data_IF_314534238809
#
_entry.id   IF_314534238809
#
_cell.length_a   1.000
_cell.length_b   1.000
_cell.length_c   1.000
_cell.angle_alpha   90.00
_cell.angle_beta   90.00
_cell.angle_gamma   90.00
#
_symmetry.space_group_name_H-M   'P 1'
#
loop_
_entity.id
_entity.type
_entity.pdbx_description
1 polymer ?
#
# COMPACT_ATOMS: atom_id res chain seq x y z
N UNK A 1 -5.12 -3.24 -35.13
CA UNK A 1 -5.51 -3.44 -34.15
C UNK A 1 -5.42 -3.15 -33.05
N UNK A 2 -5.29 -1.95 -32.38
CA UNK A 2 -4.87 -1.23 -31.48
C UNK A 2 -6.12 0.08 -31.39
N UNK A 3 -7.20 0.50 -32.00
CA UNK A 3 -7.89 1.35 -31.92
C UNK A 3 -9.15 0.08 -31.28
N UNK A 4 -9.48 -1.07 -31.50
CA UNK A 4 -10.69 -1.92 -31.21
C UNK A 4 -10.47 -1.77 -29.80
N UNK A 5 -9.25 -2.11 -29.36
CA UNK A 5 -9.29 -2.51 -27.77
C UNK A 5 -9.10 -0.99 -26.94
N UNK A 6 -8.99 0.30 -27.07
CA UNK A 6 -8.87 1.28 -26.30
C UNK A 6 -10.94 1.15 -26.43
N UNK A 7 -11.43 1.04 -27.77
CA UNK A 7 -12.94 1.34 -27.62
C UNK A 7 -13.94 0.37 -26.57
N UNK A 8 -13.25 -1.16 -26.26
CA UNK A 8 -14.35 -1.51 -25.56
C UNK A 8 -12.98 -1.31 -23.87
N UNK A 9 -12.56 -0.90 -23.70
CA UNK A 9 -11.66 -0.81 -22.43
C UNK A 9 -12.62 0.47 -22.13
N UNK A 10 -12.85 1.69 -22.88
CA UNK A 10 -13.35 2.77 -22.33
C UNK A 10 -15.48 2.68 -22.38
N UNK A 11 -15.84 1.78 -23.14
CA UNK A 11 -17.40 0.94 -23.15
C UNK A 11 -17.36 0.51 -22.12
N UNK A 12 -16.39 -0.82 -21.10
CA UNK A 12 -16.56 -1.29 -20.30
C UNK A 12 -16.09 0.00 -19.15
N UNK A 13 -15.43 0.32 -19.07
CA UNK A 13 -15.71 1.77 -18.26
C UNK A 13 -16.92 2.69 -17.82
N UNK A 14 -17.29 2.67 -19.02
CA UNK A 14 -18.93 3.73 -18.80
C UNK A 14 -19.81 2.61 -18.44
N UNK A 15 -19.67 1.51 -18.92
CA UNK A 15 -20.64 0.26 -18.02
C UNK A 15 -20.61 0.10 -16.84
N UNK A 16 -19.84 -0.06 -16.40
CA UNK A 16 -19.06 0.41 -14.80
C UNK A 16 -19.86 0.97 -14.28
N UNK A 17 -19.51 2.15 -14.25
CA UNK A 17 -19.75 3.73 -14.49
C UNK A 17 -21.28 3.82 -14.57
N UNK A 18 -21.83 3.33 -15.11
CA UNK A 18 -23.60 2.99 -15.50
C UNK A 18 -24.79 2.83 -14.08
N UNK A 19 -23.62 2.27 -13.52
CA UNK A 19 -24.31 0.90 -12.21
C UNK A 19 -24.12 1.94 -11.08
N UNK A 20 -25.72 2.20 -10.61
CA UNK A 20 -26.18 3.50 -9.57
C UNK A 20 -25.52 2.92 -7.98
N UNK A 21 -25.63 1.86 -7.94
CA UNK A 21 -25.10 1.20 -6.30
C UNK A 21 -23.54 0.95 -6.71
N UNK A 22 -22.35 0.59 -8.12
CA UNK A 22 -21.43 1.06 -8.21
C UNK A 22 -20.58 2.34 -7.78
N UNK A 23 -21.37 3.63 -8.61
CA UNK A 23 -21.29 4.98 -8.03
C UNK A 23 -21.36 5.10 -6.98
N UNK A 24 -22.33 4.87 -6.29
CA UNK A 24 -22.21 4.96 -4.82
C UNK A 24 -21.19 4.22 -3.91
N UNK A 25 -20.93 3.16 -4.03
CA UNK A 25 -19.91 2.44 -3.73
C UNK A 25 -18.09 3.05 -3.92
N UNK A 26 -17.99 3.50 -5.26
CA UNK A 26 -17.21 4.05 -5.72
C UNK A 26 -17.13 5.22 -5.37
N UNK A 27 -18.14 6.47 -5.29
CA UNK A 27 -18.17 7.99 -4.21
C UNK A 27 -17.56 7.98 -3.21
N UNK A 28 -18.29 6.80 -2.61
CA UNK A 28 -17.89 6.32 -0.92
C UNK A 28 -16.14 5.96 -0.60
N UNK A 29 -15.97 5.34 -1.81
CA UNK A 29 -14.18 4.84 -1.64
C UNK A 29 -13.53 6.22 -2.18
N UNK A 30 -13.97 7.34 -2.80
CA UNK A 30 -12.64 8.26 -3.40
C UNK A 30 -13.23 8.91 -1.83
N UNK A 31 -14.06 9.38 -1.74
CA UNK A 31 -14.53 10.75 -0.18
C UNK A 31 -13.56 10.10 0.89
N UNK A 32 -13.50 8.98 1.30
CA UNK A 32 -13.04 8.59 2.43
C UNK A 32 -11.65 8.05 2.12
N UNK A 33 -11.16 7.78 0.83
CA UNK A 33 -9.49 8.01 0.47
C UNK A 33 -8.80 9.19 0.40
N UNK A 34 -9.70 10.02 -0.47
CA UNK A 34 -9.39 11.95 -0.13
C UNK A 34 -9.01 12.22 1.29
N UNK A 35 -9.97 11.65 2.56
CA UNK A 35 -9.71 11.85 3.90
C UNK A 35 -8.41 11.29 4.22
N UNK A 36 -8.11 10.04 4.06
CA UNK A 36 -7.17 9.00 4.71
C UNK A 36 -5.58 9.58 3.89
N UNK A 37 -5.76 10.47 2.65
CA UNK A 37 -4.44 11.38 2.06
C UNK A 37 -4.58 12.59 3.18
N UNK A 38 -5.60 13.51 3.69
CA UNK A 38 -5.13 14.27 4.23
C UNK A 38 -5.05 14.19 5.66
N UNK A 39 -5.72 13.44 6.20
CA UNK A 39 -5.41 12.51 7.60
C UNK A 39 -3.86 12.18 7.97
N UNK A 40 -3.59 11.34 6.96
CA UNK A 40 -2.12 10.69 6.68
C UNK A 40 -0.71 11.92 6.91
N UNK A 41 -0.87 12.59 5.69
CA UNK A 41 -0.42 13.76 5.52
C UNK A 41 -0.12 14.79 6.96
N UNK A 42 -1.48 15.42 7.65
CA UNK A 42 -1.47 16.29 8.45
C UNK A 42 -0.88 15.26 9.66
N UNK A 43 -1.30 14.10 10.26
CA UNK A 43 -0.74 13.54 11.07
C UNK A 43 0.94 13.10 10.92
N UNK A 44 1.51 12.55 9.87
CA UNK A 44 2.60 12.44 9.23
C UNK A 44 3.70 13.90 9.42
N UNK A 45 2.67 15.19 8.91
CA UNK A 45 3.76 16.28 8.74
C UNK A 45 3.53 16.44 10.62
N UNK A 46 2.85 16.23 11.39
CA UNK A 46 2.81 16.81 12.71
C UNK A 46 3.54 15.86 13.66
N UNK A 47 3.61 14.18 13.05
CA UNK A 47 4.31 13.88 14.06
C UNK A 47 5.94 13.80 13.87
N UNK A 48 6.22 13.98 12.01
CA UNK A 48 7.65 13.75 12.15
C UNK A 48 7.92 15.13 11.52
N UNK A 49 7.84 16.28 11.86
CA UNK A 49 8.37 17.70 11.39
C UNK A 49 8.10 18.79 12.85
N UNK A 50 7.17 17.99 13.90
CA UNK A 50 6.93 19.13 15.32
C UNK A 50 8.25 18.58 15.87
N UNK A 51 9.08 19.49 16.53
CA UNK A 51 10.41 20.09 17.01
C UNK A 51 10.88 19.05 18.11
N UNK A 52 9.54 18.75 18.93
CA UNK A 52 9.68 18.49 20.39
C UNK A 52 9.29 16.72 20.39
N UNK A 53 8.64 16.51 19.54
CA UNK A 53 7.80 14.75 19.22
C UNK A 53 9.33 14.49 18.45
N UNK A 54 9.94 14.93 17.93
CA UNK A 54 11.19 14.08 17.00
C UNK A 54 12.76 14.13 17.19
N UNK A 55 12.73 14.21 19.01
CA UNK A 55 14.27 14.21 18.74
C UNK A 55 15.27 13.45 18.89
N UNK A 56 15.07 12.20 18.63
CA UNK A 56 15.93 11.54 17.99
C UNK A 56 15.78 10.34 16.69
N UNK A 57 16.42 9.67 16.27
CA UNK A 57 16.13 8.35 15.14
C UNK A 57 15.12 7.64 15.83
N UNK A 58 15.58 7.09 17.14
CA UNK A 58 14.28 6.06 17.98
C UNK A 58 12.90 6.57 17.67
N UNK A 59 12.67 8.05 18.19
CA UNK A 59 11.62 8.24 18.34
C UNK A 59 11.02 8.45 17.17
N UNK A 60 11.57 8.39 16.06
CA UNK A 60 10.68 8.93 14.48
C UNK A 60 10.63 7.29 14.10
N UNK A 61 11.49 6.32 14.34
CA UNK A 61 11.42 4.81 13.91
C UNK A 61 10.01 4.46 14.56
N UNK A 62 9.84 4.76 16.08
CA UNK A 62 8.45 4.54 16.55
C UNK A 62 7.48 4.91 16.36
N UNK A 63 7.68 5.98 15.95
CA UNK A 63 6.05 6.98 15.51
C UNK A 63 5.99 6.17 13.67
N UNK A 64 7.13 5.45 13.12
CA UNK A 64 7.16 5.38 11.74
C UNK A 64 6.33 3.61 11.66
N UNK A 65 6.48 3.05 12.75
CA UNK A 65 6.12 1.83 13.55
C UNK A 65 4.60 1.85 14.28
N UNK A 66 4.27 3.19 14.62
CA UNK A 66 3.38 3.20 14.82
C UNK A 66 1.92 3.34 14.00
N UNK A 67 2.65 4.48 12.67
CA UNK A 67 1.53 4.39 11.45
C UNK A 67 1.83 3.01 10.43
N UNK A 68 2.67 2.35 10.54
CA UNK A 68 2.25 1.10 9.65
C UNK A 68 2.10 -0.45 10.06
N UNK A 69 2.51 -0.14 11.52
CA UNK A 69 2.41 -1.53 12.00
C UNK A 69 0.99 -1.64 12.30
N UNK A 70 -0.42 -1.37 12.30
CA UNK A 70 -1.61 -1.81 12.16
C UNK A 70 -2.08 -2.32 10.80
N UNK A 71 -1.11 -1.81 9.72
CA UNK A 71 -1.68 -2.41 8.47
C UNK A 71 -1.00 -4.00 8.65
N UNK A 72 -0.09 -4.26 9.26
CA UNK A 72 0.65 -5.84 8.93
C UNK A 72 -0.59 -6.45 10.46
N UNK A 73 -0.54 -5.97 11.54
CA UNK A 73 -1.53 -6.74 12.57
C UNK A 73 -2.93 -6.87 12.19
N UNK A 74 -3.68 -5.89 11.98
CA UNK A 74 -5.02 -6.18 12.00
C UNK A 74 -5.68 -6.62 10.35
N UNK A 75 -5.14 -6.26 9.29
CA UNK A 75 -5.28 -6.62 8.39
C UNK A 75 -5.98 -7.95 7.56
N UNK A 76 -5.36 -8.71 8.29
CA UNK A 76 -5.50 -10.00 7.73
C UNK A 76 -6.58 -10.79 8.35
N UNK A 77 -6.96 -10.66 10.02
CA UNK A 77 -7.76 -10.70 10.93
C UNK A 77 -9.00 -9.88 10.51
N UNK A 78 -9.18 -8.68 9.71
CA UNK A 78 -10.58 -8.01 9.14
C UNK A 78 -11.30 -8.68 8.70
N UNK A 79 -11.19 -9.74 7.80
CA UNK A 79 -12.36 -10.91 7.13
C UNK A 79 -13.01 -11.36 8.35
N UNK A 80 -12.49 -11.66 9.47
CA UNK A 80 -13.74 -12.62 10.10
C UNK A 80 -14.31 -11.88 10.42
N UNK A 81 -14.31 -10.36 10.89
CA UNK A 81 -15.27 -9.29 10.92
C UNK A 81 -16.11 -9.30 10.05
N UNK A 82 -16.00 -9.01 8.69
CA UNK A 82 -16.42 -7.99 7.75
C UNK A 82 -17.77 -9.15 6.96
N UNK A 83 -17.34 -10.80 7.63
CA UNK A 83 -17.88 -11.85 7.26
C UNK A 83 -19.35 -11.97 8.73
N UNK A 84 -18.87 -11.92 9.38
CA UNK A 84 -20.64 -11.67 10.93
C UNK A 84 -20.98 -10.31 10.34
N UNK A 85 -20.46 -9.13 9.91
CA UNK A 85 -21.25 -7.91 9.79
C UNK A 85 -22.06 -7.27 8.11
N UNK A 86 -22.99 -6.91 8.24
CA UNK A 86 -22.88 -6.38 7.06
C UNK A 86 -22.50 -5.13 6.72
N UNK A 87 -21.70 -5.22 5.17
CA UNK A 87 -20.75 -4.73 4.62
C UNK A 87 -21.12 -3.16 4.66
N UNK A 88 -22.35 -2.80 4.03
CA UNK A 88 -22.75 -1.45 4.52
C UNK A 88 -23.01 -0.52 5.68
N UNK A 89 -22.88 -1.80 6.97
CA UNK A 89 -23.05 -1.00 8.33
C UNK A 89 -21.72 -0.90 8.65
N UNK A 90 -20.72 -1.62 7.92
CA UNK A 90 -19.27 -1.62 8.51
C UNK A 90 -18.92 -0.33 7.66
N UNK A 91 -19.18 0.08 6.28
CA UNK A 91 -18.85 0.95 5.53
C UNK A 91 -19.31 2.52 5.90
N UNK A 92 -20.54 2.12 6.92
CA UNK A 92 -21.22 3.52 7.60
C UNK A 92 -20.60 3.50 8.95
N UNK A 93 -20.16 2.65 9.46
CA UNK A 93 -19.69 2.84 11.18
C UNK A 93 -18.47 3.39 11.11
N UNK A 94 -17.51 2.06 10.44
CA UNK A 94 -16.39 2.41 10.76
C UNK A 94 -15.76 4.27 9.94
N UNK A 95 -16.60 4.92 8.51
CA UNK A 95 -16.32 5.92 8.49
C UNK A 95 -16.78 6.97 9.50
N UNK A 96 -17.14 7.04 9.90
CA UNK A 96 -17.94 7.55 11.59
C UNK A 96 -16.88 7.08 12.51
N UNK A 97 -16.55 6.27 13.26
CA UNK A 97 -15.83 5.71 14.20
C UNK A 97 -14.85 6.53 13.43
N UNK A 98 -14.07 6.66 12.54
CA UNK A 98 -12.94 7.38 12.26
C UNK A 98 -12.86 8.77 12.43
N UNK A 99 -13.81 9.70 11.80
CA UNK A 99 -14.06 10.69 12.29
C UNK A 99 -14.11 10.94 13.59
N UNK A 100 -14.72 10.14 14.52
CA UNK A 100 -14.57 10.42 16.28
C UNK A 100 -13.05 10.46 16.31
N UNK A 101 -12.31 9.34 15.86
CA UNK A 101 -10.61 9.28 16.07
C UNK A 101 -10.03 10.46 15.56
N UNK A 102 -10.43 10.77 14.71
CA UNK A 102 -10.02 12.48 13.74
C UNK A 102 -10.07 13.33 15.23
N UNK A 103 -11.26 13.49 15.22
CA UNK A 103 -11.78 14.70 15.68
C UNK A 103 -10.84 14.33 17.52
N UNK A 104 -10.29 13.27 18.06
CA UNK A 104 -9.90 13.43 19.27
C UNK A 104 -8.68 13.48 18.89
N UNK A 105 -7.96 13.28 17.63
CA UNK A 105 -6.37 13.32 17.39
C UNK A 105 -6.42 15.03 17.65
N UNK A 106 -7.25 15.75 16.66
CA UNK A 106 -7.03 17.12 16.39
C UNK A 106 -7.33 17.35 17.68
N UNK A 107 -8.11 17.35 18.64
CA UNK A 107 -8.23 18.25 20.13
C UNK A 107 -7.01 17.38 20.89
N UNK A 108 -5.96 16.66 20.87
CA UNK A 108 -5.14 16.58 21.48
C UNK A 108 -3.69 17.29 21.18
N UNK A 109 -4.04 17.59 19.47
CA UNK A 109 -2.41 18.24 19.37
C UNK A 109 -3.27 19.83 19.48
N UNK A 110 -4.67 20.40 19.05
CA UNK A 110 -4.59 21.64 19.46
C UNK A 110 -4.54 22.11 21.06
N UNK A 111 -4.17 21.00 21.89
CA UNK A 111 -4.31 20.87 23.32
C UNK A 111 -2.88 21.01 23.48
N UNK A 112 -1.64 20.97 22.31
CA UNK A 112 -0.74 20.69 22.56
C UNK A 112 0.09 19.30 23.29
N UNK A 113 -0.87 18.13 23.10
CA UNK A 113 -1.05 16.74 23.78
C UNK A 113 -0.11 15.87 22.77
N UNK A 114 0.88 15.76 23.70
CA UNK A 114 1.82 15.01 22.43
C UNK A 114 1.92 13.59 22.69
N UNK A 115 1.33 12.90 24.12
CA UNK A 115 1.49 12.00 24.76
C UNK A 115 1.04 10.19 24.10
N UNK A 116 0.80 9.45 24.75
CA UNK A 116 0.79 7.69 23.81
C UNK A 116 -1.45 8.06 23.59
N UNK A 117 -1.78 9.29 23.85
CA UNK A 117 -2.90 9.61 23.62
C UNK A 117 -3.39 10.01 22.18
N UNK A 118 -2.45 10.81 21.81
CA UNK A 118 -2.28 11.16 20.38
C UNK A 118 -1.96 9.78 19.56
N UNK A 119 -1.03 9.05 19.81
CA UNK A 119 -0.41 8.09 19.20
C UNK A 119 -1.88 6.63 19.16
N UNK A 120 -2.27 7.11 20.10
CA UNK A 120 -3.49 5.51 20.22
C UNK A 120 -4.69 6.28 19.60
N UNK A 121 -4.81 7.23 19.64
CA UNK A 121 -5.86 7.62 18.39
C UNK A 121 -5.77 7.72 16.86
N UNK A 122 -4.54 8.03 16.58
CA UNK A 122 -4.09 7.94 15.32
C UNK A 122 -3.84 6.39 14.96
N UNK A 123 -3.42 5.72 15.67
CA UNK A 123 -3.43 4.19 15.71
C UNK A 123 -4.92 3.35 15.57
N UNK A 124 -6.11 3.86 16.08
CA UNK A 124 -7.16 3.81 15.77
C UNK A 124 -7.64 4.18 14.69
N UNK A 125 -7.46 5.14 13.94
CA UNK A 125 -8.13 5.65 12.56
C UNK A 125 -7.71 4.80 11.70
N UNK A 126 -6.11 4.31 11.67
CA UNK A 126 -5.34 3.54 10.85
C UNK A 126 -6.15 2.03 10.72
N UNK A 127 -6.19 1.76 12.19
CA UNK A 127 -6.84 0.13 13.01
C UNK A 127 -8.18 0.13 11.63
N UNK A 128 -9.25 0.89 12.29
CA UNK A 128 -10.31 1.11 11.41
C UNK A 128 -10.42 1.35 9.77
N UNK A 129 -9.70 1.80 9.43
CA UNK A 129 -9.56 1.94 7.83
C UNK A 129 -9.34 0.68 7.26
N UNK A 130 -8.74 -0.15 8.11
CA UNK A 130 -7.93 -1.39 7.27
C UNK A 130 -9.63 -2.40 7.10
N UNK A 131 -10.64 -2.41 8.15
CA UNK A 131 -11.38 -2.62 8.14
C UNK A 131 -12.89 -2.40 6.88
N UNK A 132 -12.46 -0.54 6.47
CA UNK A 132 -13.17 0.10 6.02
C UNK A 132 -12.75 -0.82 4.34
N UNK A 133 -11.43 -0.51 4.04
CA UNK A 133 -10.58 -0.64 2.97
C UNK A 133 -10.87 -2.26 2.43
N UNK A 134 -11.30 -3.22 3.47
CA UNK A 134 -11.22 -4.94 3.53
C UNK A 134 -13.11 -4.93 2.95
N UNK A 135 -13.93 -3.84 3.66
CA UNK A 135 -15.47 -3.94 3.45
C UNK A 135 -15.83 -3.71 1.89
N UNK A 136 -14.82 -2.37 1.41
CA UNK A 136 -15.08 -2.08 -0.02
C UNK A 136 -14.49 -2.82 -1.16
N UNK A 137 -13.63 -3.76 -0.75
CA UNK A 137 -13.19 -4.73 -1.73
C UNK A 137 -14.05 -6.31 -1.86
N UNK A 138 -14.42 -6.43 -0.60
CA UNK A 138 -15.47 -7.31 -0.73
C UNK A 138 -17.08 -7.18 -1.39
N UNK A 139 -16.95 -5.38 -1.18
CA UNK A 139 -18.50 -5.52 -1.19
C UNK A 139 -18.51 -4.90 -2.65
N UNK A 140 -17.83 -4.97 -3.62
CA UNK A 140 -17.55 -4.96 -4.98
C UNK A 140 -18.28 -5.56 -5.82
N UNK A 141 -18.16 -7.15 -5.40
CA UNK A 141 -18.35 -8.35 -6.96
C UNK A 141 -20.16 -8.07 -6.88
N UNK A 142 -20.82 -7.71 -5.39
CA UNK A 142 -22.17 -7.33 -4.91
C UNK A 142 -22.87 -6.25 -5.98
N UNK A 143 -22.14 -5.25 -6.54
CA UNK A 143 -22.72 -4.09 -7.22
C UNK A 143 -21.69 -3.59 -8.66
N UNK A 144 -21.19 -4.92 -9.58
CA UNK A 144 -20.31 -5.43 -10.65
C UNK A 144 -21.02 -6.41 -10.97
N UNK A 145 -21.42 -6.52 -12.46
CA UNK A 145 -21.16 -7.47 -13.47
C UNK A 145 -20.42 -8.51 -13.47
N UNK A 146 -20.52 -9.53 -13.13
CA UNK A 146 -18.91 -10.75 -13.53
C UNK A 146 -18.14 -10.54 -14.35
N UNK A 147 -18.67 -10.33 -15.53
CA UNK A 147 -18.10 -9.94 -16.78
C UNK A 147 -17.00 -8.66 -16.83
N UNK A 148 -17.45 -7.89 -16.10
CA UNK A 148 -17.00 -6.49 -15.86
C UNK A 148 -16.19 -6.33 -14.45
N UNK A 149 -16.24 -7.21 -13.65
CA UNK A 149 -15.59 -7.21 -12.39
C UNK A 149 -13.78 -6.56 -12.22
N UNK A 150 -13.26 -7.27 -13.42
CA UNK A 150 -11.85 -7.04 -13.86
C UNK A 150 -11.18 -5.51 -13.76
N UNK A 151 -12.38 -4.82 -14.56
CA UNK A 151 -12.27 -3.61 -15.08
C UNK A 151 -12.49 -2.61 -13.28
N UNK A 152 -13.79 -3.18 -12.35
CA UNK A 152 -13.80 -2.57 -11.27
C UNK A 152 -12.87 -2.58 -10.70
N UNK A 153 -12.24 -3.78 -10.31
CA UNK A 153 -11.59 -4.33 -9.36
C UNK A 153 -10.61 -3.07 -9.55
N UNK A 154 -9.62 -2.92 -11.03
CA UNK A 154 -8.73 -2.18 -11.92
C UNK A 154 -8.93 -0.74 -11.34
N UNK A 155 -9.69 -0.41 -11.36
CA UNK A 155 -10.61 0.97 -11.42
C UNK A 155 -10.19 1.96 -10.01
N UNK A 156 -11.07 0.73 -9.32
CA UNK A 156 -11.71 1.34 -7.86
C UNK A 156 -10.26 1.69 -7.06
N UNK A 157 -9.58 0.83 -6.68
CA UNK A 157 -8.41 1.32 -6.12
C UNK A 157 -7.46 1.90 -6.63
N UNK A 158 -7.02 2.25 -7.71
CA UNK A 158 -6.29 3.24 -8.81
C UNK A 158 -6.68 4.52 -8.34
N UNK A 159 -8.29 4.71 -9.46
CA UNK A 159 -8.43 6.00 -8.68
C UNK A 159 -9.07 6.78 -6.99
N UNK A 160 -8.87 5.58 -6.43
CA UNK A 160 -8.84 5.69 -4.89
C UNK A 160 -7.41 6.34 -4.16
N UNK A 161 -6.08 5.39 -4.87
CA UNK A 161 -5.16 5.90 -4.80
C UNK A 161 -5.01 7.61 -5.13
N UNK A 162 -5.05 7.77 -6.37
CA UNK A 162 -4.77 9.22 -6.83
C UNK A 162 -5.74 10.03 -5.79
N UNK A 163 -7.37 9.70 -5.51
CA UNK A 163 -7.82 10.57 -4.72
C UNK A 163 -6.90 10.69 -3.01
N UNK A 164 -6.33 9.92 -2.80
CA UNK A 164 -5.66 9.72 -1.46
C UNK A 164 -4.48 10.87 -1.57
N UNK A 165 -4.10 10.66 -2.74
CA UNK A 165 -2.96 11.72 -2.97
C UNK A 165 -3.39 13.01 -2.93
N UNK A 166 -4.69 12.95 -4.09
CA UNK A 166 -4.85 14.77 -4.11
C UNK A 166 -5.52 15.10 -2.77
N UNK A 167 -5.98 14.35 -1.96
CA UNK A 167 -6.14 14.61 -0.17
C UNK A 167 -4.70 14.96 0.52
N UNK A 168 -3.78 14.36 0.24
CA UNK A 168 -2.53 14.93 0.65
C UNK A 168 -1.69 15.77 0.35
N UNK A 169 -1.64 16.47 -0.98
CA UNK A 169 -1.76 17.78 -1.38
C UNK A 169 -2.63 18.82 -0.94
N UNK A 170 -4.01 18.23 -0.58
CA UNK A 170 -4.69 19.29 -0.19
C UNK A 170 -4.56 20.07 1.37
N UNK A 171 -3.95 18.71 1.68
CA UNK A 171 -3.65 18.88 3.38
C UNK A 171 -2.27 19.43 3.89
N UNK A 172 -1.32 19.32 2.62
CA UNK A 172 -0.11 20.35 2.74
C UNK A 172 -0.72 21.85 2.12
N UNK A 173 -1.51 21.99 1.36
CA UNK A 173 -1.61 23.44 1.23
C UNK A 173 -2.42 24.06 2.09
N UNK A 174 -3.63 23.01 3.26
CA UNK A 174 -4.00 23.48 4.25
C UNK A 174 -3.13 24.30 5.18
N UNK A 175 -2.28 23.75 5.45
CA UNK A 175 -1.17 23.82 6.87
C UNK A 175 -0.45 24.96 6.27
N UNK A 176 -0.17 25.18 5.09
CA UNK A 176 0.65 26.00 4.81
C UNK A 176 -0.31 27.59 4.76
N UNK A 177 -1.89 27.18 4.39
CA UNK A 177 -3.16 28.65 4.35
C UNK A 177 -2.85 28.78 5.44
N UNK A 178 -2.52 28.28 7.07
CA UNK A 178 -2.83 27.53 8.09
C UNK A 178 -1.68 28.37 9.23
N UNK A 179 -0.57 28.52 8.33
CA UNK A 179 0.67 29.24 9.20
C UNK A 179 1.49 28.23 9.75
N UNK A 180 1.42 26.92 8.94
CA UNK A 180 2.18 25.54 10.03
C UNK A 180 2.17 25.31 11.35
N UNK A 181 0.65 25.97 11.84
CA UNK A 181 0.70 26.14 13.14
C UNK A 181 0.11 24.69 13.84
N UNK A 182 -0.06 24.02 15.38
CA UNK A 182 -0.48 22.94 15.73
C UNK A 182 -2.13 23.09 15.32
N UNK A 183 -2.85 24.55 15.44
CA UNK A 183 -4.30 24.56 15.37
C UNK A 183 -4.41 24.63 14.01
N UNK A 184 -3.55 24.90 12.84
CA UNK A 184 -3.35 24.49 11.47
C UNK A 184 -3.59 23.23 10.98
N UNK A 185 -2.65 22.34 12.17
CA UNK A 185 -2.69 20.83 11.70
C UNK A 185 -4.10 20.46 12.06
N UNK A 186 -4.18 20.71 13.13
CA UNK A 186 -5.70 20.46 13.80
C UNK A 186 -6.92 20.70 12.62
N UNK A 187 -7.18 21.83 11.87
CA UNK A 187 -8.11 21.87 11.13
C UNK A 187 -7.87 21.04 10.11
N UNK A 188 -6.70 21.16 9.72
CA UNK A 188 -6.77 20.56 8.22
C UNK A 188 -7.18 18.70 8.93
N UNK A 189 -6.68 18.19 9.94
CA UNK A 189 -7.24 16.71 10.14
C UNK A 189 -8.91 16.90 10.51
N UNK A 190 -9.64 17.86 10.40
CA UNK A 190 -11.01 17.94 10.81
C UNK A 190 -11.62 18.27 9.51
N UNK A 191 -10.88 19.34 8.27
CA UNK A 191 -11.25 18.70 7.52
C UNK A 191 -11.30 17.19 6.69
N UNK A 192 -10.07 16.55 6.73
CA UNK A 192 -10.30 14.88 6.45
C UNK A 192 -11.25 13.96 7.67
N UNK A 193 -11.98 14.61 8.70
CA UNK A 193 -12.43 13.60 9.53
C UNK A 193 -14.28 14.23 8.88
N UNK A 194 -14.28 15.37 8.23
CA UNK A 194 -15.60 15.71 7.62
C UNK A 194 -15.63 14.89 6.07
N UNK A 195 -14.69 14.25 5.77
CA UNK A 195 -14.30 13.50 4.57
C UNK A 195 -14.98 12.60 4.76
N UNK A 196 -14.90 12.34 5.90
CA UNK A 196 -14.97 10.37 6.46
C UNK A 196 -16.74 10.46 7.07
N UNK A 197 -16.83 11.87 7.30
CA UNK A 197 -18.62 12.13 7.41
C UNK A 197 -19.52 11.53 6.40
N UNK A 198 -18.72 12.43 5.35
CA UNK A 198 -19.67 12.71 4.13
C UNK A 198 -19.36 11.38 3.26
N UNK A 199 -18.07 10.35 3.28
CA UNK A 199 -18.15 8.70 2.50
C UNK A 199 -18.74 8.27 3.79
N UNK A 200 -19.19 8.17 4.42
CA UNK A 200 -20.52 7.64 5.84
C UNK A 200 -21.71 7.71 4.93
N UNK A 201 -22.28 9.19 5.06
CA UNK A 201 -23.62 9.47 4.45
C UNK A 201 -23.28 8.79 3.10
N UNK A 202 -22.64 9.49 2.08
CA UNK A 202 -22.94 8.37 1.16
C UNK A 202 -23.16 6.74 0.89
N UNK A 203 -22.71 6.56 1.81
CA UNK A 203 -22.43 4.75 2.17
C UNK A 203 -23.89 4.57 2.60
N UNK A 204 -24.49 5.21 3.71
CA UNK A 204 -26.20 5.17 4.03
C UNK A 204 -26.50 5.28 3.34
N UNK A 205 -26.53 6.25 1.52
CA UNK A 205 -27.92 6.23 0.66
C UNK A 205 -27.58 4.57 -0.03
N UNK A 206 -27.01 3.70 0.17
CA UNK A 206 -27.18 1.88 -0.42
C UNK A 206 -28.10 1.23 0.48
N UNK A 207 -28.61 0.55 -0.19
CA UNK A 207 -29.99 -0.29 0.23
C UNK A 207 -28.93 -1.28 1.24
N UNK A 208 -29.36 -1.63 2.40
CA UNK A 208 -29.16 -2.60 3.90
C UNK A 208 -28.57 -3.66 3.14
N UNK A 209 -29.34 -4.70 2.06
CA UNK A 209 -29.07 -6.09 1.57
C UNK A 209 -28.31 -6.05 0.33
N UNK A 210 -27.96 -4.89 -0.69
CA UNK A 210 -27.16 -4.45 -1.69
C UNK A 210 -25.56 -5.24 -1.38
N UNK A 211 -25.06 -5.01 -0.08
CA UNK A 211 -23.48 -5.45 -0.24
C UNK A 211 -23.77 -6.91 0.65
N UNK A 212 -24.04 -7.57 0.78
CA UNK A 212 -24.45 -8.92 1.43
C UNK A 212 -23.92 -8.74 2.58
N UNK A 213 -23.72 -9.54 3.83
CA UNK A 213 -23.53 -11.08 2.97
C UNK A 213 -25.18 -11.65 2.74
N UNK A 214 -25.15 -12.25 1.21
CA UNK A 214 -26.42 -12.79 0.90
C UNK A 214 -26.84 -14.29 2.13
N UNK A 215 -28.18 -14.63 2.26
CA UNK A 215 -27.98 -16.20 2.81
C UNK A 215 -28.30 -17.12 1.84
N UNK A 216 -27.61 -18.35 1.65
CA UNK A 216 -27.69 -19.27 1.09
C UNK A 216 -29.36 -19.71 0.73
N UNK A 217 -30.36 -19.54 1.61
CA UNK A 217 -32.01 -19.61 1.77
C UNK A 217 -32.66 -18.46 1.02
N UNK A 218 -32.04 -17.59 0.71
CA UNK A 218 -32.84 -16.18 0.37
C UNK A 218 -33.09 -15.59 1.40
N UNK A 219 -33.59 -15.78 2.90
CA UNK A 219 -33.94 -15.09 3.79
C UNK A 219 -33.09 -14.11 4.46
N UNK A 220 -33.92 -12.70 4.63
CA UNK A 220 -32.73 -11.78 5.01
C UNK A 220 -32.60 -12.12 6.74
N UNK A 221 -31.14 -11.44 7.10
CA UNK A 221 -31.00 -11.82 8.66
C UNK A 221 -29.79 -12.01 9.07
N UNK A 222 -29.23 -12.23 9.95
CA UNK A 222 -27.69 -12.03 11.13
C UNK A 222 -27.35 -14.10 10.09
N UNK A 223 -25.90 -13.67 9.83
CA UNK A 223 -25.48 -15.06 9.33
C UNK A 223 -25.52 -15.94 10.30
N UNK A 224 -25.89 -17.26 10.05
CA UNK A 224 -25.76 -18.93 10.91
C UNK A 224 -24.90 -18.34 11.94
N UNK A 225 -24.90 -18.90 13.64
CA UNK A 225 -23.89 -19.21 14.43
C UNK A 225 -22.26 -19.51 13.85
N UNK A 226 -21.54 -18.62 13.71
CA UNK A 226 -20.22 -19.05 13.43
C UNK A 226 -19.45 -19.85 14.88
N UNK A 227 -18.36 -20.16 14.87
CA UNK A 227 -17.71 -20.79 16.07
C UNK A 227 -17.44 -19.68 17.12
N UNK A 228 -16.22 -19.83 17.92
CA UNK A 228 -16.10 -18.67 18.67
C UNK A 228 -15.09 -18.22 17.97
N UNK A 229 -14.76 -16.98 18.68
CA UNK A 229 -14.23 -15.99 17.78
C UNK A 229 -13.16 -16.19 17.57
N UNK A 230 -12.08 -16.82 19.20
CA UNK A 230 -10.77 -17.28 18.96
C UNK A 230 -10.74 -18.08 18.11
N UNK A 231 -11.55 -19.59 17.82
CA UNK A 231 -11.26 -20.35 17.10
C UNK A 231 -10.48 -19.80 15.68
N UNK A 232 -11.58 -19.03 15.03
CA UNK A 232 -11.84 -18.38 13.94
C UNK A 232 -10.42 -17.57 13.64
N UNK A 233 -9.83 -16.64 14.99
CA UNK A 233 -8.71 -15.98 14.41
C UNK A 233 -7.78 -16.50 14.67
N UNK A 234 -7.36 -17.89 15.20
CA UNK A 234 -6.80 -18.89 15.10
C UNK A 234 -6.57 -19.69 13.42
N UNK A 235 -7.66 -19.84 13.15
CA UNK A 235 -7.71 -20.92 11.73
C UNK A 235 -6.85 -19.47 10.83
N UNK A 236 -7.00 -17.89 10.85
CA UNK A 236 -6.42 -16.92 10.09
C UNK A 236 -5.34 -17.24 10.23
N UNK A 237 -4.69 -17.11 11.42
CA UNK A 237 -3.34 -17.40 12.08
C UNK A 237 -2.47 -18.52 10.82
N UNK A 238 -3.29 -19.94 11.30
CA UNK A 238 -2.74 -21.18 11.00
C UNK A 238 -3.18 -20.62 9.14
N UNK A 239 -4.10 -20.18 8.63
CA UNK A 239 -4.24 -20.19 7.10
C UNK A 239 -3.25 -19.45 6.66
N UNK A 240 -2.77 -18.05 7.33
CA UNK A 240 -1.47 -17.14 6.75
C UNK A 240 0.23 -18.26 6.95
N UNK A 241 0.13 -19.03 7.89
CA UNK A 241 1.45 -19.86 7.46
C UNK A 241 1.07 -21.02 7.36
N UNK A 242 0.23 -21.38 6.29
CA UNK A 242 0.20 -22.20 5.59
C UNK A 242 0.27 -21.62 3.80
N UNK A 243 -0.15 -20.09 3.76
CA UNK A 243 0.16 -19.25 2.95
C UNK A 243 1.36 -19.15 2.71
N UNK A 244 2.31 -18.94 3.70
CA UNK A 244 4.11 -18.55 3.46
C UNK A 244 4.82 -19.95 3.48
N UNK A 245 4.53 -21.14 4.27
CA UNK A 245 4.59 -22.63 3.42
C UNK A 245 4.17 -22.97 2.04
N UNK A 246 3.13 -22.29 1.45
CA UNK A 246 2.57 -22.72 0.00
C UNK A 246 3.25 -21.40 -0.63
N UNK A 247 4.25 -20.51 -0.44
CA UNK A 247 4.62 -19.68 -1.35
C UNK A 247 6.33 -20.12 -1.25
N UNK A 248 6.70 -20.11 -0.13
CA UNK A 248 8.57 -20.75 0.16
C UNK A 248 8.62 -21.78 -0.60
N UNK A 249 8.00 -23.10 -0.73
CA UNK A 249 8.15 -24.06 -1.48
C UNK A 249 8.28 -23.77 -2.96
N UNK A 250 7.21 -22.75 -3.24
CA UNK A 250 7.15 -22.08 -5.09
C UNK A 250 8.16 -21.38 -5.34
N UNK A 251 9.70 -21.70 -6.12
CA UNK A 251 10.73 -20.43 -6.49
C UNK A 251 10.15 -19.40 -6.97
N UNK A 252 9.07 -19.16 -8.02
CA UNK A 252 8.56 -17.71 -8.79
C UNK A 252 8.04 -16.74 -7.15
N UNK A 253 6.92 -17.47 -7.00
CA UNK A 253 6.20 -16.54 -5.96
C UNK A 253 6.92 -16.31 -4.59
N UNK A 254 7.79 -16.99 -4.34
CA UNK A 254 8.91 -16.86 -3.17
C UNK A 254 9.55 -15.79 -3.47
N UNK A 255 10.59 -15.03 -4.46
CA UNK A 255 11.40 -14.80 -5.37
C UNK A 255 10.56 -13.17 -5.36
N UNK A 256 9.28 -13.03 -5.54
CA UNK A 256 8.52 -11.99 -6.15
C UNK A 256 8.58 -11.27 -4.31
N UNK A 257 7.96 -12.19 -4.03
CA UNK A 257 8.22 -11.79 -2.39
C UNK A 257 9.42 -11.30 -1.80
N UNK A 258 9.92 -12.68 -1.59
CA UNK A 258 11.62 -11.54 -1.55
C UNK A 258 11.94 -10.57 -2.08
N UNK A 259 12.03 -10.43 -3.06
CA UNK A 259 12.45 -9.00 -3.94
C UNK A 259 11.54 -7.81 -3.43
N UNK A 260 10.12 -8.03 -3.06
CA UNK A 260 9.21 -6.44 -2.43
C UNK A 260 9.50 -6.69 -0.64
N UNK A 261 9.79 -7.52 -0.03
CA UNK A 261 10.25 -7.48 0.87
C UNK A 261 11.70 -6.76 1.40
N UNK A 262 12.42 -7.52 0.79
CA UNK A 262 13.55 -7.13 0.24
C UNK A 262 13.65 -5.83 0.15
N UNK A 263 13.35 -5.17 -0.57
CA UNK A 263 12.65 -3.71 -1.25
C UNK A 263 12.42 -3.02 0.02
N UNK A 264 11.35 -2.86 0.62
CA UNK A 264 10.95 -2.29 1.34
C UNK A 264 11.45 -2.30 2.61
N UNK A 265 12.35 -3.32 3.43
CA UNK A 265 13.32 -3.33 4.20
C UNK A 265 14.64 -2.16 4.46
N UNK A 266 15.24 -2.13 3.12
CA UNK A 266 15.90 -1.53 2.80
C UNK A 266 15.18 0.06 2.33
N UNK A 267 14.18 -0.07 2.04
CA UNK A 267 13.56 1.57 1.51
C UNK A 267 13.11 2.51 3.04
N UNK A 268 12.47 1.80 4.35
CA UNK A 268 12.48 2.28 5.50
C UNK A 268 13.56 3.19 5.83
N UNK A 269 14.60 2.48 5.98
CA UNK A 269 16.23 3.45 6.35
C UNK A 269 16.04 4.77 5.68
N UNK A 270 16.19 4.81 4.05
CA UNK A 270 15.63 5.61 3.17
C UNK A 270 14.73 6.85 3.67
N UNK A 271 13.79 6.62 4.05
CA UNK A 271 12.20 7.30 4.70
C UNK A 271 12.77 8.10 5.73
N UNK A 272 13.47 7.20 6.62
CA UNK A 272 13.39 7.97 8.32
C UNK A 272 14.74 8.77 7.91
N UNK A 273 15.61 8.36 7.12
CA UNK A 273 16.88 8.90 6.80
C UNK A 273 16.28 10.49 6.21
N UNK A 274 15.88 10.60 5.24
CA UNK A 274 15.10 11.54 4.57
C UNK A 274 14.35 12.81 5.52
N UNK A 275 13.78 12.16 6.20
CA UNK A 275 12.90 13.09 7.25
C UNK A 275 13.93 13.62 7.91
N UNK A 276 14.96 13.01 8.54
CA UNK A 276 16.05 13.68 9.73
C UNK A 276 16.97 14.61 8.70
N UNK A 277 17.29 14.34 7.74
CA UNK A 277 17.84 15.30 6.72
C UNK A 277 17.01 16.37 6.52
N UNK A 278 15.72 16.47 6.16
CA UNK A 278 15.14 17.78 5.65
C UNK A 278 15.16 18.45 7.06
N UNK A 279 14.56 17.57 8.61
CA UNK A 279 14.59 18.89 9.64
C UNK A 279 15.75 18.81 9.79
N UNK A 280 16.41 18.82 10.36
CA UNK A 280 17.90 18.26 11.03
C UNK A 280 19.18 18.89 10.47
N UNK A 281 19.29 18.65 9.02
CA UNK A 281 20.64 18.79 8.28
C UNK A 281 20.27 19.99 7.12
N UNK A 282 19.28 20.15 6.13
CA UNK A 282 19.29 21.01 5.49
C UNK A 282 18.99 22.15 5.91
N UNK A 283 17.83 21.73 6.82
CA UNK A 283 16.78 23.24 6.94
C UNK A 283 16.44 23.67 9.01
N UNK A 284 17.76 23.42 9.81
CA UNK A 284 18.13 23.62 10.86
C UNK A 284 17.10 24.59 11.63
N UNK A 285 17.78 25.53 10.78
CA UNK A 285 17.11 27.27 11.43
C UNK A 285 15.23 27.24 11.14
N UNK A 286 14.36 26.07 10.41
CA UNK A 286 12.89 26.72 10.08
C UNK A 286 12.03 25.23 9.58
N UNK A 287 11.59 24.63 11.10
CA UNK A 287 10.84 23.27 10.28
C UNK A 287 9.68 23.35 9.72
N UNK A 288 9.25 24.50 9.38
CA UNK A 288 8.42 25.41 8.29
C UNK A 288 8.49 25.15 7.31
N UNK A 289 9.85 25.40 6.98
CA UNK A 289 10.61 25.02 5.42
C UNK A 289 10.99 23.83 5.12
N UNK A 290 11.23 22.94 6.41
CA UNK A 290 11.80 21.79 6.47
C UNK A 290 10.56 20.48 5.61
N UNK A 291 9.41 21.11 6.29
CA UNK A 291 8.49 20.16 6.14
C UNK A 291 7.58 20.87 4.47
N UNK A 292 7.55 22.26 3.65
CA UNK A 292 7.36 22.32 2.51
C UNK A 292 8.14 21.33 1.65
N UNK A 293 9.60 21.36 2.05
CA UNK A 293 10.78 21.11 0.93
C UNK A 293 10.49 19.07 0.89
N UNK A 294 10.15 18.99 2.47
CA UNK A 294 9.33 17.55 2.59
C UNK A 294 8.35 16.93 2.02
N UNK A 295 7.36 18.00 1.66
CA UNK A 295 6.38 18.12 0.94
C UNK A 295 6.21 17.78 -0.37
N UNK A 296 7.06 18.39 -1.18
CA UNK A 296 7.61 18.61 -2.35
C UNK A 296 7.87 16.76 -2.22
N UNK A 297 9.28 16.64 -1.73
CA UNK A 297 10.01 15.41 -2.27
C UNK A 297 8.17 14.49 -1.86
N UNK A 298 7.55 14.03 -1.01
CA UNK A 298 6.44 13.49 -1.20
C UNK A 298 5.69 13.99 -2.96
N UNK A 299 5.51 14.64 -2.75
CA UNK A 299 4.70 15.29 -3.88
C UNK A 299 5.76 14.31 -5.37
N UNK A 300 6.90 14.77 -5.47
CA UNK A 300 7.60 14.42 -6.49
C UNK A 300 7.40 12.16 -6.62
N UNK A 301 7.95 11.58 -4.77
CA UNK A 301 7.73 10.55 -4.70
C UNK A 301 6.17 10.16 -5.31
N UNK A 302 4.80 10.63 -5.08
CA UNK A 302 3.99 10.45 -5.63
C UNK A 302 3.59 10.77 -7.42
N UNK A 303 4.44 11.24 -8.04
CA UNK A 303 5.43 11.13 -9.43
C UNK A 303 5.26 10.10 -10.26
N UNK A 304 6.39 10.07 -8.83
CA UNK A 304 7.13 8.55 -9.48
C UNK A 304 6.56 7.26 -9.47
N UNK A 305 5.70 7.26 -8.31
CA UNK A 305 4.69 6.20 -8.48
C UNK A 305 3.79 5.86 -9.48
N UNK A 306 2.89 7.06 -10.37
CA UNK A 306 2.22 7.26 -11.36
C UNK A 306 3.30 6.68 -12.44
N UNK A 307 4.07 7.46 -12.40
CA UNK A 307 4.92 7.00 -13.45
C UNK A 307 5.27 5.47 -13.73
N UNK A 308 5.34 4.86 -12.96
CA UNK A 308 5.79 3.40 -12.44
C UNK A 308 4.45 2.51 -13.33
N UNK A 309 3.29 3.06 -12.78
CA UNK A 309 1.73 2.49 -13.48
C UNK A 309 2.02 2.91 -15.01
N UNK A 310 2.61 3.72 -15.50
CA UNK A 310 2.63 4.20 -17.15
C UNK A 310 3.87 3.51 -18.03
N UNK A 311 4.91 2.94 -17.10
CA UNK A 311 6.26 2.42 -17.67
C UNK A 311 6.12 1.44 -17.38
N UNK A 312 5.69 0.82 -16.59
CA UNK A 312 6.05 -1.02 -16.46
C UNK A 312 5.19 -2.24 -17.49
N UNK A 313 3.60 -1.71 -18.39
CA UNK A 313 2.99 -2.63 -19.22
C UNK A 313 3.96 -2.28 -20.24
N UNK A 314 4.40 -1.31 -21.08
CA UNK A 314 5.06 -1.43 -22.16
C UNK A 314 6.74 -1.73 -21.76
N UNK A 315 7.12 -1.46 -20.84
CA UNK A 315 8.36 -1.96 -20.49
C UNK A 315 8.13 -3.70 -20.21
N UNK A 316 7.55 -4.22 -19.62
CA UNK A 316 7.26 -6.06 -19.60
C UNK A 316 6.70 -6.64 -21.03
N UNK A 317 6.16 -5.88 -22.18
CA UNK A 317 5.94 -6.17 -23.16
C UNK A 317 7.45 -6.43 -24.00
N UNK A 318 8.39 -5.88 -23.54
CA UNK A 318 9.71 -6.06 -24.13
C UNK A 318 10.85 -6.58 -23.39
N UNK A 319 10.96 -7.16 -21.98
CA UNK A 319 11.19 -7.29 -20.94
C UNK A 319 10.47 -8.59 -20.07
N UNK A 320 11.35 -9.53 -19.73
CA UNK A 320 10.89 -10.79 -19.32
C UNK A 320 10.41 -9.72 -17.10
N UNK A 321 8.97 -10.68 -16.86
CA UNK A 321 8.86 -9.80 -15.14
C UNK A 321 9.86 -9.69 -14.95
N UNK A 322 10.60 -11.16 -14.43
CA UNK A 322 12.00 -11.17 -13.79
C UNK A 322 12.98 -9.86 -14.18
N UNK A 323 13.34 -9.36 -14.95
CA UNK A 323 14.29 -8.36 -15.72
C UNK A 323 13.58 -7.58 -15.16
N UNK A 324 12.56 -6.96 -15.62
CA UNK A 324 12.32 -5.34 -15.37
C UNK A 324 12.11 -5.53 -13.53
N UNK A 325 11.92 -6.86 -12.94
CA UNK A 325 12.78 -6.22 -11.18
C UNK A 325 13.73 -5.78 -10.83
N UNK A 326 14.81 -7.41 -11.44
CA UNK A 326 16.14 -6.90 -11.44
C UNK A 326 16.69 -5.54 -11.38
N UNK A 327 15.99 -4.72 -12.84
CA UNK A 327 16.16 -3.96 -13.75
C UNK A 327 16.30 -2.48 -12.14
N UNK A 328 15.01 -3.06 -11.70
CA UNK A 328 14.21 -1.84 -11.01
C UNK A 328 15.20 -1.85 -9.05
N UNK A 329 15.82 -2.79 -9.47
CA UNK A 329 16.13 -3.20 -8.02
C UNK A 329 18.02 -2.41 -8.22
N UNK A 330 18.15 -3.02 -9.18
CA UNK A 330 19.82 -2.25 -9.53
C UNK A 330 19.64 -0.63 -9.75
N UNK A 331 18.52 -0.06 -10.31
CA UNK A 331 18.12 1.14 -10.61
C UNK A 331 18.29 1.86 -9.18
N UNK A 332 17.54 1.39 -8.12
CA UNK A 332 17.19 2.01 -6.71
C UNK A 332 19.14 1.64 -6.30
N UNK A 333 19.94 0.67 -6.44
CA UNK A 333 21.11 0.96 -5.80
C UNK A 333 21.83 1.93 -6.40
N UNK A 334 21.63 2.28 -7.94
CA UNK A 334 22.61 3.35 -8.58
C UNK A 334 22.16 4.75 -8.05
N UNK A 335 21.18 4.53 -7.79
CA UNK A 335 20.17 6.09 -7.58
C UNK A 335 20.32 6.15 -5.92
N UNK A 336 20.68 5.54 -5.50
CA UNK A 336 20.90 5.63 -3.93
C UNK A 336 22.11 5.89 -3.45
N UNK A 337 23.06 5.23 -4.42
CA UNK A 337 24.71 5.78 -3.95
C UNK A 337 25.23 6.68 -4.54
N UNK A 338 24.47 7.04 -6.16
CA UNK A 338 24.62 8.27 -6.59
C UNK A 338 24.37 9.64 -6.29
N UNK A 339 23.35 10.15 -5.50
CA UNK A 339 22.38 10.74 -5.30
C UNK A 339 22.65 11.10 -3.56
N UNK A 340 22.47 9.86 -3.74
CA UNK A 340 22.38 9.40 -1.71
C UNK A 340 23.77 10.14 -1.13
N UNK A 341 25.12 9.85 -1.64
CA UNK A 341 26.33 10.12 -1.29
C UNK A 341 26.34 11.62 -1.76
N UNK A 342 25.89 12.42 -1.86
CA UNK A 342 26.22 14.00 -2.45
C UNK A 342 25.67 14.67 -1.24
N UNK A 343 24.63 14.35 -0.21
CA UNK A 343 23.55 15.03 0.58
C UNK A 343 23.25 16.37 0.36
N UNK A 344 22.80 16.67 -0.79
CA UNK A 344 21.79 17.43 -1.77
C UNK A 344 20.38 17.33 -1.48
N UNK A 345 20.09 18.42 -0.89
CA UNK A 345 18.53 18.61 -0.90
C UNK A 345 17.96 18.29 -2.10
N UNK A 346 18.24 18.62 -3.19
CA UNK A 346 17.78 18.03 -5.09
C UNK A 346 17.92 17.41 -5.47
N UNK A 347 19.14 16.39 -4.99
CA UNK A 347 19.71 14.80 -5.01
C UNK A 347 18.27 14.21 -4.50
N UNK A 348 18.55 14.68 -3.27
CA UNK A 348 17.13 13.52 -2.49
C UNK A 348 15.54 13.84 -2.87
N UNK A 349 15.23 15.02 -3.23
CA UNK A 349 14.02 15.31 -4.95
C UNK A 349 14.35 14.03 -5.59
N UNK A 350 15.08 14.14 -6.28
CA UNK A 350 15.26 12.97 -7.29
C UNK A 350 15.64 11.11 -6.84
N UNK A 351 15.77 10.79 -5.26
CA UNK A 351 15.56 10.01 -4.87
C UNK A 351 14.32 9.49 -4.61
N UNK A 352 13.64 10.45 -4.08
CA UNK A 352 12.03 10.18 -3.79
C UNK A 352 11.06 9.78 -5.20
N UNK A 353 11.53 10.94 -6.48
CA UNK A 353 10.75 10.35 -7.49
C UNK A 353 11.20 8.80 -7.71
N UNK A 354 12.51 8.84 -8.07
CA UNK A 354 13.09 7.35 -8.55
C UNK A 354 12.44 5.81 -7.47
N UNK A 355 12.83 6.33 -6.18
CA UNK A 355 12.90 5.09 -5.23
C UNK A 355 11.15 4.56 -5.22
N UNK A 356 10.48 5.40 -5.61
CA UNK A 356 8.65 5.40 -5.59
C UNK A 356 8.35 4.74 -7.13
N UNK A 357 9.30 5.08 -7.98
CA UNK A 357 9.41 4.67 -9.65
C UNK A 357 9.92 2.98 -9.26
N UNK A 358 10.62 3.00 -8.82
CA UNK A 358 10.96 1.54 -8.77
C UNK A 358 10.86 0.86 -7.77
N UNK A 359 10.08 0.81 -6.71
CA UNK A 359 9.17 0.43 -5.68
C UNK A 359 7.76 -0.33 -6.37
N UNK A 360 7.33 0.71 -6.95
CA UNK A 360 5.81 0.35 -7.68
C UNK A 360 6.17 -0.39 -8.79
N UNK A 361 7.16 -0.50 -9.69
CA UNK A 361 7.30 -1.19 -11.16
C UNK A 361 7.72 -2.59 -9.91
N UNK A 362 8.49 -2.69 -9.22
CA UNK A 362 8.59 -4.23 -8.47
C UNK A 362 7.26 -4.79 -8.26
N UNK A 363 6.99 -3.99 -7.82
CA UNK A 363 5.32 -4.41 -6.42
C UNK A 363 4.39 -4.96 -7.71
N UNK A 364 3.97 -4.26 -8.88
CA UNK A 364 3.63 -4.37 -10.61
C UNK A 364 3.92 -5.61 -10.42
N UNK A 365 4.95 -5.69 -10.92
CA UNK A 365 5.04 -7.35 -11.54
C UNK A 365 5.20 -8.41 -10.51
N UNK A 366 5.71 -8.28 -9.10
CA UNK A 366 5.52 -9.06 -8.11
C UNK A 366 3.99 -9.60 -7.96
N UNK A 367 3.11 -8.61 -7.53
CA UNK A 367 1.40 -9.29 -7.95
C UNK A 367 1.00 -9.83 -8.78
N UNK A 368 2.11 -9.35 -10.12
CA UNK A 368 1.43 -10.09 -11.47
C UNK A 368 1.65 -11.38 -10.94
N UNK A 369 3.25 -11.91 -10.77
CA UNK A 369 3.75 -13.47 -10.39
C UNK A 369 2.66 -14.06 -9.52
N UNK A 370 2.53 -14.23 -8.43
CA UNK A 370 1.60 -13.71 -7.05
C UNK A 370 0.14 -14.20 -7.95
N UNK A 371 -0.80 -13.45 -8.19
CA UNK A 371 -1.36 -13.99 -9.27
C UNK A 371 -1.84 -15.08 -10.48
N UNK A 372 -0.76 -14.78 -10.98
CA UNK A 372 -0.12 -16.18 -12.34
C UNK A 372 0.09 -17.41 -11.59
N UNK A 373 0.56 -17.29 -10.55
CA UNK A 373 1.50 -18.30 -10.09
C UNK A 373 1.12 -19.31 -8.76
N UNK A 374 -0.06 -18.60 -8.21
CA UNK A 374 -0.35 -19.01 -6.83
C UNK A 374 -1.94 -19.67 -7.54
N UNK A 375 -2.16 -20.58 -6.85
CA UNK A 375 -3.81 -21.63 -6.90
C UNK A 375 -4.74 -20.42 -6.14
N UNK A 376 -5.85 -20.83 -6.89
CA UNK A 376 -6.82 -19.65 -6.42
C UNK A 376 -6.90 -19.89 -4.78
N UNK A 377 -7.33 -21.36 -4.42
CA UNK A 377 -7.45 -21.50 -2.84
C UNK A 377 -6.60 -21.15 -2.23
N UNK A 378 -4.97 -20.48 -2.58
CA UNK A 378 -4.30 -19.59 -1.60
C UNK A 378 -4.19 -18.68 -1.69
N UNK A 379 -4.68 -17.74 -2.97
CA UNK A 379 -4.60 -16.40 -2.86
C UNK A 379 -4.69 -15.38 -2.19
N UNK A 380 -5.99 -15.86 -1.84
CA UNK A 380 -6.13 -14.64 -0.63
C UNK A 380 -5.17 -14.47 0.71
N UNK A 381 -5.01 -15.95 1.07
CA UNK A 381 -4.10 -16.28 2.16
C UNK A 381 -2.61 -15.75 1.81
N UNK A 382 -2.05 -15.75 0.46
CA UNK A 382 -0.44 -15.41 -0.15
C UNK A 382 -0.48 -14.03 -0.09
N UNK A 383 -1.61 -13.07 -0.33
CA UNK A 383 -1.96 -11.50 -0.49
C UNK A 383 -2.03 -10.79 0.68
N UNK A 384 -2.93 -11.79 1.63
CA UNK A 384 -2.61 -11.20 3.21
C UNK A 384 -1.38 -11.42 4.10
N UNK A 385 -0.80 -12.43 3.72
CA UNK A 385 0.70 -12.98 4.05
C UNK A 385 1.70 -11.64 3.39
N UNK A 386 1.53 -11.17 2.54
CA UNK A 386 2.14 -10.24 1.42
C UNK A 386 2.47 -8.96 1.72
N UNK A 387 1.01 -8.41 1.66
CA UNK A 387 1.16 -7.65 2.62
C UNK A 387 1.28 -6.62 4.35
N UNK A 388 1.31 -8.33 4.94
CA UNK A 388 1.72 -8.00 6.19
C UNK A 388 3.07 -8.18 6.59
N UNK A 389 4.08 -9.08 5.33
CA UNK A 389 5.71 -8.68 5.14
C UNK A 389 6.16 -7.16 4.41
N UNK A 390 5.12 -7.40 3.83
CA UNK A 390 5.56 -5.91 2.86
C UNK A 390 5.88 -4.50 4.14
N UNK A 391 4.71 -4.48 5.28
CA UNK A 391 4.81 -3.36 6.03
C UNK A 391 5.60 -3.60 7.03
N UNK A 392 5.52 -4.96 7.73
CA UNK A 392 6.43 -5.30 8.69
C UNK A 392 8.24 -4.89 8.28
N UNK A 393 8.46 -5.35 6.99
CA UNK A 393 10.08 -4.93 6.14
C UNK A 393 10.64 -3.69 6.98
N UNK A 394 9.54 -2.84 6.34
CA UNK A 394 9.06 -1.41 5.95
C UNK A 394 9.55 -1.46 7.32
N UNK A 395 9.10 -1.29 8.29
CA UNK A 395 9.38 -1.07 9.99
C UNK A 395 10.30 -1.22 10.55
N UNK A 396 10.56 -2.65 10.51
CA UNK A 396 11.97 -3.53 10.66
C UNK A 396 13.21 -2.69 10.45
N UNK A 397 13.11 -2.49 8.83
CA UNK A 397 14.13 -1.53 8.38
C UNK A 397 13.99 -0.11 9.06
N UNK A 398 13.37 0.49 8.82
CA UNK A 398 13.26 1.56 9.64
C UNK A 398 13.68 1.83 10.88
N UNK A 399 14.04 0.87 11.94
CA UNK A 399 14.29 0.52 12.97
C UNK A 399 15.43 -0.02 13.49
N UNK A 400 15.76 -0.76 12.38
CA UNK A 400 17.27 -1.53 12.11
C UNK A 400 18.21 0.07 11.79
N UNK A 401 17.52 0.74 11.26
CA UNK A 401 18.67 1.86 11.24
C UNK A 401 18.96 2.94 11.68
N UNK A 402 18.30 2.86 13.26
CA UNK A 402 18.26 3.09 14.45
C UNK A 402 19.65 3.37 14.85
N UNK A 403 20.21 1.99 14.83
CA UNK A 403 21.29 1.56 15.17
C UNK A 403 22.80 2.61 14.68
N UNK A 404 22.64 2.99 13.65
CA UNK A 404 23.81 3.48 12.58
C UNK A 404 23.21 5.34 12.30
N UNK A 405 22.05 5.19 12.00
CA UNK A 405 21.70 6.89 11.62
C UNK A 405 22.14 8.09 12.69
N UNK A 406 23.02 9.14 12.43
CA UNK A 406 22.84 9.99 13.67
C UNK A 406 21.78 11.08 13.22
N UNK A 407 21.47 11.76 14.39
CA UNK A 407 20.43 12.64 14.82
C UNK A 407 19.66 13.54 13.51
N UNK A 408 21.25 13.84 12.82
CA UNK A 408 20.75 14.77 11.40
C UNK A 408 20.21 13.70 10.81
N UNK A 409 20.66 12.73 10.80
CA UNK A 409 20.48 11.71 8.96
C UNK A 409 21.62 11.67 8.09
N UNK A 410 22.99 11.95 8.25
CA UNK A 410 23.96 12.23 7.65
C UNK A 410 24.93 11.16 8.08
N UNK A 411 24.34 10.31 7.08
CA UNK A 411 24.76 8.70 7.32
C UNK A 411 25.64 8.08 6.03
N UNK A 412 27.22 8.70 5.03
CA UNK A 412 27.13 7.87 4.05
C UNK A 412 27.46 6.63 4.49
N UNK A 413 27.84 6.12 5.47
CA UNK A 413 27.63 4.86 5.76
C UNK A 413 26.40 3.82 5.36
N UNK A 414 25.36 4.69 6.07
CA UNK A 414 23.90 3.92 5.93
C UNK A 414 23.35 4.08 4.41
N UNK A 415 23.53 4.84 3.53
CA UNK A 415 23.68 5.10 1.86
C UNK A 415 24.12 3.53 1.16
N UNK A 416 25.60 3.90 1.52
CA UNK A 416 26.32 2.74 1.17
C UNK A 416 25.91 1.47 1.42
N UNK A 417 25.64 1.21 2.79
CA UNK A 417 24.87 0.09 3.13
C UNK A 417 23.13 0.07 2.55
N UNK A 418 22.72 0.05 2.58
CA UNK A 418 21.18 0.26 1.54
C UNK A 418 21.57 0.29 -0.21
N UNK A 419 22.76 0.70 -0.55
CA UNK A 419 22.88 0.95 -1.90
C UNK A 419 23.37 -0.71 -2.25
N UNK A 420 24.34 -1.55 -1.58
CA UNK A 420 24.39 -2.33 -1.56
C UNK A 420 23.21 -3.63 -1.15
N UNK A 421 22.98 -3.02 -0.33
CA UNK A 421 21.70 -4.37 -0.31
C UNK A 421 20.71 -4.25 -1.26
N UNK A 422 20.46 -3.34 -2.05
CA UNK A 422 19.87 -3.27 -3.19
C UNK A 422 20.07 -4.32 -4.21
N UNK A 423 21.61 -3.66 -4.71
CA UNK A 423 22.35 -5.16 -5.43
C UNK A 423 22.36 -6.70 -4.92
N UNK A 424 22.85 -6.72 -3.55
CA UNK A 424 22.12 -7.88 -2.77
C UNK A 424 21.24 -8.74 -2.96
N UNK A 425 19.87 -7.97 -3.08
CA UNK A 425 18.51 -8.15 -3.48
C UNK A 425 18.36 -8.40 -5.02
N UNK A 426 18.63 -7.69 -5.91
CA UNK A 426 18.89 -8.04 -7.12
C UNK A 426 19.47 -9.08 -8.02
N UNK A 427 20.93 -9.36 -7.34
CA UNK A 427 21.78 -10.25 -7.72
C UNK A 427 20.65 -11.81 -6.74
N UNK A 428 20.31 -12.29 -5.43
CA UNK A 428 19.96 -13.06 -5.40
C UNK A 428 18.62 -13.30 -6.05
N UNK A 429 17.50 -12.28 -6.38
CA UNK A 429 16.46 -12.13 -7.06
C UNK A 429 16.43 -12.83 -8.74
N UNK A 430 17.68 -12.67 -8.96
CA UNK A 430 18.37 -13.05 -10.36
C UNK A 430 18.32 -14.25 -10.20
N UNK A 431 19.47 -14.64 -9.56
CA UNK A 431 19.75 -16.05 -9.34
C UNK A 431 18.89 -16.89 -8.58
N UNK A 432 17.66 -16.78 -8.31
CA UNK A 432 16.43 -17.34 -7.80
C UNK A 432 15.56 -18.08 -8.80
N UNK A 433 15.25 -16.52 -9.70
CA UNK A 433 14.44 -16.45 -11.00
C UNK A 433 14.93 -16.99 -12.50
N UNK A 434 15.86 -17.09 -12.46
CA UNK A 434 16.64 -17.16 -13.73
C UNK A 434 17.35 -19.21 -13.82
N UNK A 435 16.87 -19.59 -12.50
CA UNK A 435 16.87 -21.17 -12.17
C UNK A 435 15.86 -21.60 -13.26
N UNK A 436 14.42 -20.63 -13.03
CA UNK A 436 13.32 -21.46 -13.97
C UNK A 436 13.31 -21.45 -15.59
N UNK A 437 14.32 -20.56 -16.23
CA UNK A 437 14.44 -20.55 -17.71
C UNK A 437 15.29 -21.89 -18.13
N UNK A 438 15.79 -22.60 -17.30
CA UNK A 438 16.68 -23.50 -17.40
C UNK A 438 16.17 -25.01 -17.28
N UNK A 439 15.16 -25.05 -16.70
CA UNK A 439 14.05 -25.74 -16.44
C UNK A 439 13.06 -26.50 -16.97
N UNK A 440 12.50 -25.06 -17.81
CA UNK A 440 11.43 -25.48 -19.05
C UNK A 440 12.18 -25.52 -20.57
N UNK A 441 13.13 -25.16 -20.47
CA UNK A 441 13.79 -25.55 -21.59
C UNK A 441 13.97 -27.17 -21.51
N UNK A 442 14.47 -28.14 -20.59
CA UNK A 442 14.70 -29.45 -21.03
C UNK A 442 13.65 -30.28 -21.13
N UNK A 443 12.49 -29.94 -21.19
CA UNK A 443 11.30 -30.75 -21.63
C UNK A 443 10.67 -31.23 -22.89
N UNK A 444 11.04 -30.16 -23.62
CA UNK A 444 11.11 -29.90 -25.49
C UNK A 444 11.57 -30.90 -26.45
N UNK A 445 12.50 -31.69 -25.92
CA UNK A 445 13.02 -32.79 -26.80
C UNK A 445 12.41 -34.41 -26.40
N UNK A 446 11.44 -35.08 -27.21
CA UNK A 446 11.22 -35.88 -27.62
C UNK A 446 9.69 -36.40 -27.60
N UNK A 447 8.95 -35.80 -28.88
CA UNK A 447 7.84 -36.80 -29.34
C UNK A 447 8.69 -38.08 -30.44
N UNK A 448 8.29 -39.37 -30.01
CA UNK A 448 8.84 -40.51 -31.03
C UNK A 448 7.66 -40.12 -32.10
N UNK A 449 7.69 -39.81 -33.29
CA UNK A 449 7.07 -40.10 -34.72
C UNK A 449 6.61 -41.55 -34.44
N UNK A 450 5.19 -41.70 -34.16
CA UNK A 450 4.18 -43.01 -34.46
C UNK A 450 3.78 -43.06 -36.19
N UNK A 451 4.14 -42.77 -37.03
CA UNK A 451 4.16 -42.90 -38.47
C UNK A 451 4.73 -44.39 -39.03
N UNK A 452 4.12 -45.47 -38.99
CA UNK A 452 4.25 -46.57 -39.65
C UNK A 452 3.41 -47.65 -39.15
N UNK A 453 2.40 -48.15 -39.65
CA UNK A 453 1.87 -49.23 -39.59
C UNK A 453 0.38 -49.30 -39.76
N UNK A 454 0.04 -49.07 -41.26
CA UNK A 454 -1.41 -49.21 -41.59
C UNK A 454 -1.16 -49.83 -42.88
N UNK A 455 -0.95 -51.23 -43.07
CA UNK A 455 -0.77 -51.79 -44.25
C UNK A 455 -1.42 -53.09 -43.79
N UNK A 456 -2.58 -53.93 -44.02
CA UNK A 456 -3.33 -55.54 -44.56
C UNK A 456 -3.75 -55.73 -43.36
N UNK A 457 -4.94 -55.71 -43.68
CA UNK A 457 -6.10 -56.85 -44.02
C UNK A 457 -7.05 -55.99 -43.76
#
# INVERSE_FOLDING_TARGET
>A
MANGSKSAVWADLRAVLAGRDFRRLFATRLVSQAGDGIVTAGVGTYVFFNATTFPSPAAGAAAFAVLYLPYSLIGPFAGVFIDRWSRRQILVRSALLRSVFVVLTAASMALGNRGALLYAAVLLVLAVNRFFLSSLSVALPHVVAGDKLVMANSVSPTIGGISATIGGIVALGLNVATGNTERGAAITLLFGGACYVAASLVAATMARDRLGPARPDGREGAPPPRGPLLGELASVAAGLADGARYVVRRRGPAAALGATGGFSLLFGPLFLMSVLLYRNYFYRSSVSVAEGHFGLLVVLAGIGYACAALLTPPATRRLSKPAWITLMLLASAVVTLALGETFLQVAYLGIGFCLYLTRQGVAICAVTILQEDVDDAYRGRVFAFYDMMFNAAYVAGAALSVIVLPEDGHSPFLVALVAAGFAVVAAAYWLAAGRRQSSSGGSGAEIPSAAAQSSNN
#
